data_IF_196626661070
#
_entry.id   IF_196626661070
#
_cell.length_a   1.000
_cell.length_b   1.000
_cell.length_c   1.000
_cell.angle_alpha   90.00
_cell.angle_beta   90.00
_cell.angle_gamma   90.00
#
_symmetry.space_group_name_H-M   'P 1'
#
loop_
_entity.id
_entity.type
_entity.pdbx_description
1 polymer ?
#
# COMPACT_ATOMS: atom_id res chain seq x y z
N UNK A 1 -11.69 23.74 -2.16
CA UNK A 1 -11.30 24.18 -2.77
C UNK A 1 -12.44 24.23 -4.48
N UNK A 2 -13.54 24.20 -4.55
CA UNK A 2 -14.55 24.36 -5.02
C UNK A 2 -15.11 23.13 -6.09
N UNK A 3 -14.67 21.79 -5.62
CA UNK A 3 -15.02 20.67 -6.62
C UNK A 3 -16.16 20.21 -5.06
N UNK A 4 -17.66 19.86 -6.17
CA UNK A 4 -18.47 19.18 -5.11
C UNK A 4 -17.92 16.99 -5.46
N UNK A 5 -17.98 16.86 -4.63
CA UNK A 5 -17.15 15.01 -4.34
C UNK A 5 -18.37 14.28 -3.81
N UNK A 6 -18.66 12.74 -4.39
CA UNK A 6 -19.32 11.82 -4.00
C UNK A 6 -18.37 10.95 -4.22
N UNK A 7 -18.64 10.22 -3.01
CA UNK A 7 -18.07 8.40 -3.44
C UNK A 7 -19.05 7.92 -3.49
N UNK A 8 -18.81 6.77 -3.82
CA UNK A 8 -19.66 5.14 -4.30
C UNK A 8 -18.77 4.38 -3.90
N UNK A 9 -19.35 3.50 -3.01
CA UNK A 9 -18.77 2.57 -2.23
C UNK A 9 -19.24 1.50 -1.88
N UNK A 10 -19.00 -0.10 -2.67
CA UNK A 10 -19.80 -0.99 -2.66
C UNK A 10 -19.88 -1.92 -1.25
N UNK A 11 -18.96 -1.48 -0.44
CA UNK A 11 -18.93 -1.84 1.00
C UNK A 11 -19.97 -1.54 1.30
N UNK A 12 -21.14 -2.53 1.88
CA UNK A 12 -22.44 -2.09 3.21
C UNK A 12 -21.81 -1.06 4.60
N UNK A 13 -20.50 -1.16 4.51
CA UNK A 13 -19.97 -0.54 5.63
C UNK A 13 -18.44 -0.22 5.25
N UNK A 14 -17.48 0.61 5.95
CA UNK A 14 -16.20 1.16 6.11
C UNK A 14 -15.23 0.19 6.97
N UNK A 15 -15.68 -1.21 6.73
CA UNK A 15 -15.05 -2.24 7.85
C UNK A 15 -13.59 -2.86 7.31
N UNK A 16 -12.51 -2.98 7.30
CA UNK A 16 -11.88 -3.42 7.09
C UNK A 16 -11.22 -4.77 7.39
N UNK A 17 -10.52 -5.82 6.72
CA UNK A 17 -10.28 -6.98 7.99
C UNK A 17 -8.41 -6.26 7.79
N UNK A 18 -8.57 -6.32 9.50
CA UNK A 18 -7.28 -5.18 9.91
C UNK A 18 -5.70 -6.10 9.27
N UNK A 19 -5.10 -4.70 8.99
CA UNK A 19 -4.12 -5.13 8.46
C UNK A 19 -3.26 -3.86 8.34
N UNK A 20 -1.41 -3.95 8.62
CA UNK A 20 -1.02 -2.74 8.96
C UNK A 20 -0.76 -1.93 7.68
N UNK A 21 0.09 -1.05 7.31
CA UNK A 21 0.25 -0.03 6.53
C UNK A 21 1.69 0.52 6.94
N UNK A 22 2.61 0.52 5.87
CA UNK A 22 3.91 1.57 6.32
C UNK A 22 3.64 2.87 5.36
N UNK A 23 3.60 3.85 6.08
CA UNK A 23 3.45 5.39 5.45
C UNK A 23 4.55 6.19 5.62
N UNK A 24 5.46 6.12 4.34
CA UNK A 24 7.38 7.06 4.69
C UNK A 24 6.77 8.34 4.24
N UNK A 25 7.34 9.14 4.56
CA UNK A 25 7.49 10.66 4.76
C UNK A 25 6.55 11.11 3.33
N UNK A 26 7.00 10.44 2.27
CA UNK A 26 6.28 11.11 1.00
C UNK A 26 4.63 10.92 1.65
N UNK A 27 4.47 9.89 1.89
CA UNK A 27 3.02 9.82 2.34
C UNK A 27 2.51 10.53 3.16
N UNK A 28 3.11 10.59 4.74
CA UNK A 28 2.83 11.51 5.67
C UNK A 28 2.57 13.07 5.00
N UNK A 29 3.62 13.24 4.75
CA UNK A 29 3.45 14.96 4.07
C UNK A 29 2.18 15.33 3.53
N UNK A 30 1.40 14.49 2.13
CA UNK A 30 0.06 15.00 1.92
C UNK A 30 -0.69 14.07 3.07
N UNK A 31 -0.89 13.81 3.97
CA UNK A 31 -1.71 13.88 4.89
C UNK A 31 -1.29 14.75 6.12
N UNK A 32 -0.46 15.48 5.88
CA UNK A 32 -0.30 16.35 6.67
C UNK A 32 -0.82 17.44 5.97
N UNK A 33 -0.18 17.84 4.88
CA UNK A 33 -1.04 18.67 4.05
C UNK A 33 -2.65 19.01 3.79
N UNK A 34 -3.25 17.35 4.44
CA UNK A 34 -4.67 17.26 4.40
C UNK A 34 -5.06 18.11 5.57
N UNK A 35 -4.73 17.86 6.50
CA UNK A 35 -4.88 18.56 8.06
C UNK A 35 -5.23 17.09 9.23
N UNK A 36 -4.85 15.89 8.79
CA UNK A 36 -5.28 14.88 8.81
C UNK A 36 -3.67 14.05 9.86
N UNK A 37 -2.67 14.41 9.93
CA UNK A 37 -1.49 14.00 9.61
C UNK A 37 -1.51 13.88 11.17
N UNK A 38 -1.29 15.04 11.99
CA UNK A 38 -1.34 15.00 14.15
C UNK A 38 -2.30 14.15 14.45
N UNK A 39 -3.68 13.59 14.27
CA UNK A 39 -4.49 13.11 14.13
C UNK A 39 -4.26 11.39 14.09
N UNK A 40 -3.80 11.23 13.20
CA UNK A 40 -3.16 10.00 12.62
C UNK A 40 -2.26 9.52 13.49
N UNK A 41 -0.79 10.50 13.55
CA UNK A 41 -0.11 9.93 14.25
C UNK A 41 -0.29 9.73 15.83
N UNK A 42 -1.14 10.11 16.21
CA UNK A 42 -1.71 10.04 17.93
C UNK A 42 -1.90 8.33 17.68
N UNK A 43 -2.23 7.89 16.71
CA UNK A 43 -3.01 6.40 16.44
C UNK A 43 -1.64 5.68 16.04
N UNK A 44 -0.84 6.13 15.64
CA UNK A 44 0.03 5.40 14.99
C UNK A 44 1.34 4.87 15.54
N UNK A 45 2.26 4.41 15.31
CA UNK A 45 3.53 4.06 15.88
C UNK A 45 4.38 5.01 14.86
N UNK A 46 5.56 5.96 15.43
CA UNK A 46 6.73 6.22 14.75
C UNK A 46 7.69 5.25 14.37
N UNK A 47 8.31 4.95 13.89
CA UNK A 47 9.26 3.99 13.72
C UNK A 47 10.65 4.31 13.83
N UNK A 48 11.19 3.92 14.32
CA UNK A 48 12.81 4.71 14.71
C UNK A 48 13.27 4.20 13.64
N UNK A 49 13.27 3.03 13.35
CA UNK A 49 14.21 2.18 12.26
C UNK A 49 13.67 1.52 11.39
N UNK A 50 14.60 0.52 10.35
CA UNK A 50 13.99 -0.37 9.57
C UNK A 50 15.44 -1.56 9.69
N UNK A 51 15.13 -2.61 9.89
CA UNK A 51 16.39 -3.54 9.71
C UNK A 51 15.77 -5.18 8.94
N UNK A 52 16.92 -5.69 8.22
CA UNK A 52 16.91 -6.60 7.87
C UNK A 52 17.25 -8.00 8.47
N UNK A 53 16.50 -8.98 8.81
CA UNK A 53 17.07 -10.42 9.36
C UNK A 53 17.28 -11.19 8.62
N UNK A 54 18.79 -12.14 8.55
CA UNK A 54 18.61 -13.76 8.16
C UNK A 54 17.65 -14.67 8.40
N UNK A 55 16.64 -15.29 7.85
CA UNK A 55 15.33 -16.27 8.41
C UNK A 55 15.48 -17.22 9.18
N UNK A 56 16.80 -17.68 9.44
CA UNK A 56 17.21 -18.50 10.03
C UNK A 56 17.91 -18.37 11.35
N UNK A 57 19.02 -17.84 11.38
CA UNK A 57 19.77 -17.10 12.68
C UNK A 57 19.55 -15.87 13.34
N UNK A 58 18.82 -14.78 12.41
CA UNK A 58 18.40 -13.48 13.58
C UNK A 58 19.52 -12.45 12.67
N UNK A 59 20.60 -12.79 12.37
CA UNK A 59 21.67 -12.10 11.68
C UNK A 59 21.15 -10.41 11.25
N UNK A 60 21.43 -9.71 11.59
CA UNK A 60 20.49 -8.55 11.52
C UNK A 60 21.75 -7.32 10.86
N UNK A 61 21.23 -6.82 9.77
CA UNK A 61 21.23 -5.40 8.88
C UNK A 61 20.24 -4.17 9.12
N UNK A 62 21.54 -3.42 9.68
CA UNK A 62 20.53 -2.02 9.57
C UNK A 62 20.13 -1.72 8.40
N UNK A 63 18.91 -1.07 7.93
CA UNK A 63 18.39 -0.83 6.77
C UNK A 63 19.01 0.70 6.57
N UNK A 64 17.80 1.32 7.70
CA UNK A 64 18.12 3.04 7.61
C UNK A 64 16.95 3.20 9.09
N UNK A 65 17.84 4.37 9.53
CA UNK A 65 17.51 5.14 10.45
C UNK A 65 15.49 6.09 10.51
N UNK A 66 15.02 5.99 10.93
CA UNK A 66 14.07 6.74 10.69
C UNK A 66 13.89 7.48 12.34
N UNK A 67 12.35 7.79 12.53
CA UNK A 67 11.98 8.32 14.03
C UNK A 67 12.41 10.32 13.02
N UNK A 68 13.38 10.75 14.31
CA UNK A 68 14.04 11.75 14.12
C UNK A 68 14.62 12.40 12.85
N UNK A 69 15.80 11.47 12.28
CA UNK A 69 16.25 11.25 11.13
C UNK A 69 15.04 11.44 9.71
N UNK A 70 13.95 10.86 9.98
CA UNK A 70 13.11 11.03 9.23
C UNK A 70 12.58 12.50 9.03
N UNK A 71 12.26 13.14 10.11
CA UNK A 71 11.67 14.64 10.05
C UNK A 71 12.68 15.15 9.68
N UNK A 72 14.07 15.04 9.52
CA UNK A 72 14.90 16.23 9.85
C UNK A 72 15.32 16.14 7.78
N UNK A 73 15.10 14.62 7.85
CA UNK A 73 15.80 14.29 6.21
C UNK A 73 14.94 14.69 5.08
N UNK A 74 13.40 14.84 5.78
CA UNK A 74 12.51 14.48 4.61
C UNK A 74 11.66 15.26 5.33
N UNK A 75 11.23 15.80 6.15
CA UNK A 75 10.62 17.10 6.86
C UNK A 75 9.22 16.14 7.14
N UNK A 76 8.91 14.93 7.56
CA UNK A 76 7.85 14.48 8.21
C UNK A 76 8.40 12.71 8.58
N UNK A 77 7.41 12.53 9.65
CA UNK A 77 7.49 10.83 10.23
C UNK A 77 7.20 9.75 8.96
N UNK A 78 8.01 8.63 9.53
CA UNK A 78 7.55 7.35 8.58
C UNK A 78 7.03 6.71 10.31
N UNK A 79 5.24 6.39 9.45
CA UNK A 79 4.06 6.24 10.47
C UNK A 79 4.06 4.91 10.14
N UNK A 80 3.90 3.64 10.94
CA UNK A 80 3.41 2.79 10.57
C UNK A 80 1.66 2.80 11.33
N UNK A 81 0.84 2.14 10.38
CA UNK A 81 -0.60 2.66 11.06
C UNK A 81 -1.52 1.01 10.21
N UNK A 82 -2.16 1.13 11.46
CA UNK A 82 -3.32 -0.02 11.33
C UNK A 82 -4.56 0.43 10.19
N UNK A 83 -4.63 0.05 8.97
CA UNK A 83 -5.29 0.79 8.15
C UNK A 83 -6.37 1.01 8.41
N UNK A 84 -7.44 0.34 8.98
CA UNK A 84 -9.02 0.58 9.87
C UNK A 84 -8.78 2.55 10.10
N UNK A 85 -7.67 2.07 11.27
CA UNK A 85 -7.53 3.51 12.14
C UNK A 85 -7.23 4.83 10.82
N UNK A 86 -6.17 4.78 9.83
CA UNK A 86 -6.68 5.35 8.66
C UNK A 86 -7.73 5.59 7.85
N UNK A 87 -8.63 4.69 7.98
CA UNK A 87 -9.56 4.93 7.05
C UNK A 87 -11.01 5.68 7.86
N UNK A 88 -10.79 5.90 8.98
CA UNK A 88 -11.28 6.37 9.57
C UNK A 88 -11.33 7.87 10.31
N UNK A 89 -10.22 8.12 10.27
CA UNK A 89 -9.93 9.47 10.14
C UNK A 89 -9.96 10.43 8.52
N UNK A 90 -9.75 9.89 7.51
CA UNK A 90 -9.95 10.02 6.18
C UNK A 90 -11.83 10.06 6.48
N UNK A 91 -12.88 9.14 6.63
CA UNK A 91 -13.75 9.04 6.61
C UNK A 91 -14.29 10.15 7.55
N UNK A 92 -13.72 10.73 8.94
CA UNK A 92 -14.23 12.09 9.76
C UNK A 92 -13.63 12.94 9.38
N UNK A 93 -12.93 13.29 8.02
CA UNK A 93 -12.63 14.26 7.32
C UNK A 93 -13.40 14.69 6.61
N UNK A 94 -13.68 13.92 6.04
CA UNK A 94 -14.61 14.08 4.70
C UNK A 94 -15.83 14.69 5.09
N UNK A 95 -16.40 13.40 6.14
CA UNK A 95 -17.75 13.76 6.45
C UNK A 95 -18.38 15.34 7.33
N UNK A 96 -16.83 15.94 7.67
CA UNK A 96 -17.02 17.43 8.05
C UNK A 96 -17.03 18.43 7.63
N UNK A 97 -16.44 18.24 5.87
CA UNK A 97 -16.37 18.94 4.97
C UNK A 97 -18.24 18.91 4.34
N UNK A 98 -18.54 17.32 4.38
CA UNK A 98 -19.56 17.11 3.60
C UNK A 98 -20.03 15.63 3.96
N UNK A 99 -21.12 15.89 4.79
CA UNK A 99 -21.70 14.82 5.80
C UNK A 99 -22.26 13.55 5.50
N UNK A 100 -22.92 13.78 3.82
CA UNK A 100 -23.60 12.41 3.20
C UNK A 100 -22.99 12.28 1.83
N UNK A 101 -21.80 12.87 2.23
CA UNK A 101 -20.86 12.47 0.28
C UNK A 101 -20.18 11.18 0.61
N UNK A 102 -20.46 10.36 1.34
CA UNK A 102 -20.04 9.19 1.40
C UNK A 102 -21.36 8.13 0.80
N UNK A 103 -21.51 7.11 0.04
CA UNK A 103 -22.91 6.37 -0.38
C UNK A 103 -22.38 5.02 -0.16
N UNK A 104 -22.56 4.37 0.50
CA UNK A 104 -22.04 3.02 1.24
C UNK A 104 -23.16 2.01 0.38
N UNK A 105 -22.73 0.52 0.16
CA UNK A 105 -23.44 -0.16 -0.63
C UNK A 105 -23.87 -0.16 -2.05
N UNK A 106 -23.07 0.86 -2.65
CA UNK A 106 -23.22 1.66 -4.34
C UNK A 106 -22.42 1.18 -4.97
N UNK A 107 -22.71 -0.15 -5.74
CA UNK A 107 -21.64 -0.71 -6.31
C UNK A 107 -21.66 -0.03 -8.58
N UNK A 108 -20.56 0.62 -8.49
CA UNK A 108 -21.05 1.11 -9.37
C UNK A 108 -20.53 -0.29 -10.73
N UNK A 109 -21.62 -0.28 -11.49
CA UNK A 109 -21.58 -1.31 -12.79
C UNK A 109 -21.01 -1.07 -14.18
N UNK A 110 -21.20 0.29 -14.57
CA UNK A 110 -21.13 0.82 -16.01
C UNK A 110 -20.80 2.38 -15.91
N UNK A 111 -20.76 3.07 -16.82
CA UNK A 111 -20.45 4.06 -17.39
C UNK A 111 -20.97 4.66 -17.97
N UNK A 112 -21.16 5.81 -18.84
CA UNK A 112 -21.22 6.43 -19.84
C UNK A 112 -20.97 8.05 -20.14
N UNK A 113 -20.04 8.47 -20.71
CA UNK A 113 -19.70 9.96 -20.98
C UNK A 113 -19.90 10.29 -22.56
N UNK A 114 -19.87 11.74 -22.21
CA UNK A 114 -20.33 12.47 -23.71
C UNK A 114 -19.58 13.81 -23.59
N UNK A 115 -19.54 15.01 -23.95
CA UNK A 115 -18.86 16.11 -23.98
C UNK A 115 -19.28 16.91 -23.04
N UNK A 116 -20.56 16.89 -22.26
CA UNK A 116 -20.81 17.60 -21.56
C UNK A 116 -20.52 17.17 -20.25
N UNK A 117 -20.93 15.84 -19.71
CA UNK A 117 -20.84 14.92 -18.44
C UNK A 117 -20.54 13.37 -18.83
N UNK A 118 -20.41 12.85 -17.87
CA UNK A 118 -20.21 11.54 -16.97
C UNK A 118 -21.29 10.79 -16.32
N UNK A 119 -22.28 9.48 -16.85
CA UNK A 119 -22.87 8.99 -15.88
C UNK A 119 -22.90 7.75 -15.57
N UNK A 120 -22.75 7.26 -13.91
CA UNK A 120 -22.28 6.08 -13.73
C UNK A 120 -23.76 5.44 -13.25
N UNK A 121 -23.90 3.83 -13.91
CA UNK A 121 -24.98 3.02 -13.46
C UNK A 121 -24.88 2.56 -12.28
N UNK A 122 -25.58 2.38 -10.70
CA UNK A 122 -25.12 1.51 -10.24
C UNK A 122 -26.31 0.62 -10.01
N UNK A 123 -25.91 -0.43 -9.08
CA UNK A 123 -26.54 -2.10 -8.72
C UNK A 123 -28.23 -1.90 -8.67
N UNK A 124 -28.37 -1.06 -7.93
CA UNK A 124 -29.59 -0.88 -7.34
C UNK A 124 -30.82 -0.14 -8.66
N UNK A 125 -30.32 0.02 -9.95
CA UNK A 125 -30.59 0.44 -10.47
C UNK A 125 -30.55 2.01 -10.85
N UNK A 126 -30.52 2.90 -10.43
CA UNK A 126 -30.15 4.10 -10.28
C UNK A 126 -28.42 4.44 -11.05
N UNK A 127 -28.83 5.77 -11.79
CA UNK A 127 -27.82 6.31 -12.31
C UNK A 127 -27.34 7.77 -11.70
N UNK A 128 -26.09 8.08 -11.67
CA UNK A 128 -25.81 9.12 -11.19
C UNK A 128 -24.76 10.10 -12.32
N UNK A 129 -24.90 11.72 -12.61
CA UNK A 129 -24.09 12.27 -13.30
C UNK A 129 -23.36 13.18 -12.97
N UNK A 130 -22.09 13.57 -13.17
CA UNK A 130 -20.98 14.60 -12.99
C UNK A 130 -20.49 14.87 -14.04
N UNK A 131 -19.43 16.07 -13.63
CA UNK A 131 -18.60 16.40 -14.59
C UNK A 131 -17.29 15.53 -14.95
N UNK A 132 -16.69 14.68 -13.62
CA UNK A 132 -15.77 13.74 -14.03
C UNK A 132 -16.01 12.76 -13.10
N UNK A 133 -15.30 11.50 -13.48
CA UNK A 133 -15.65 9.94 -12.73
C UNK A 133 -14.35 9.92 -12.55
N UNK A 134 -13.78 9.58 -11.02
CA UNK A 134 -12.42 9.05 -11.01
C UNK A 134 -12.54 7.76 -10.39
N UNK A 135 -11.82 6.55 -10.93
CA UNK A 135 -12.17 5.32 -11.19
C UNK A 135 -10.96 4.90 -9.74
N UNK A 136 -11.89 4.86 -8.62
CA UNK A 136 -10.51 4.49 -7.56
C UNK A 136 -11.23 2.78 -7.18
N UNK A 137 -11.69 2.22 -7.72
CA UNK A 137 -12.57 0.90 -7.83
C UNK A 137 -11.07 -0.39 -7.19
N UNK A 138 -10.02 -0.11 -7.18
CA UNK A 138 -9.34 -1.20 -7.07
C UNK A 138 -8.44 -2.32 -7.89
N UNK A 139 -7.84 -2.98 -7.53
CA UNK A 139 -7.40 -4.00 -8.50
C UNK A 139 -8.35 -4.52 -9.63
N UNK A 140 -9.42 -4.74 -9.54
CA UNK A 140 -10.51 -5.37 -10.01
C UNK A 140 -11.63 -4.40 -10.82
N UNK A 141 -10.96 -3.10 -10.99
CA UNK A 141 -11.51 -2.01 -11.43
C UNK A 141 -12.28 -2.03 -12.62
N UNK A 142 -13.44 -1.54 -12.56
CA UNK A 142 -14.63 -1.71 -13.68
C UNK A 142 -14.55 -0.56 -14.58
N UNK A 143 -14.06 0.70 -14.05
CA UNK A 143 -13.96 1.78 -14.46
C UNK A 143 -12.77 1.72 -15.85
N UNK A 144 -11.55 0.82 -14.81
CA UNK A 144 -10.25 0.55 -15.86
C UNK A 144 -10.83 -0.49 -16.91
N UNK A 145 -11.66 -1.36 -16.50
CA UNK A 145 -11.85 -2.28 -18.22
C UNK A 145 -12.69 -1.89 -19.19
N UNK A 146 -13.90 -0.99 -18.83
CA UNK A 146 -14.66 -0.05 -19.66
C UNK A 146 -13.64 1.07 -20.56
N UNK A 147 -12.57 1.51 -19.53
CA UNK A 147 -12.03 2.67 -20.83
C UNK A 147 -11.19 1.62 -21.52
N UNK A 148 -9.95 0.62 -20.98
CA UNK A 148 -9.04 0.22 -21.70
C UNK A 148 -8.97 -1.39 -22.25
N UNK A 149 -10.02 -2.29 -21.85
CA UNK A 149 -10.62 -3.04 -22.52
C UNK A 149 -10.42 -3.98 -21.15
N UNK A 150 -11.05 -5.24 -21.37
CA UNK A 150 -10.44 -6.17 -20.26
C UNK A 150 -8.91 -7.15 -20.38
N UNK A 151 -8.97 -6.46 -18.92
CA UNK A 151 -7.28 -7.41 -18.99
C UNK A 151 -7.02 -8.35 -17.54
N UNK A 152 -6.98 -9.39 -17.62
CA UNK A 152 -6.75 -10.34 -15.79
C UNK A 152 -5.51 -10.24 -15.11
N UNK A 153 -5.35 -9.84 -13.95
CA UNK A 153 -4.32 -10.07 -13.50
C UNK A 153 -3.66 -11.56 -13.26
N UNK A 154 -2.08 -11.30 -13.40
CA UNK A 154 -1.25 -12.13 -13.46
C UNK A 154 -1.01 -12.46 -12.14
N UNK A 155 -1.33 -14.17 -11.91
CA UNK A 155 -0.49 -14.37 -10.72
C UNK A 155 0.63 -14.79 -10.57
N UNK A 156 1.53 -14.28 -9.54
CA UNK A 156 3.07 -13.62 -9.33
C UNK A 156 4.07 -15.08 -9.35
N UNK A 157 3.38 -16.08 -8.67
CA UNK A 157 3.63 -17.01 -8.51
C UNK A 157 4.01 -17.11 -6.80
N UNK A 158 3.49 -15.65 -6.09
CA UNK A 158 3.72 -15.54 -4.27
C UNK A 158 2.75 -15.68 -3.86
N UNK A 159 2.44 -16.33 -2.72
CA UNK A 159 1.43 -16.38 -2.12
C UNK A 159 1.93 -15.33 -0.88
N UNK A 160 1.03 -14.76 -0.19
CA UNK A 160 0.76 -13.91 1.29
C UNK A 160 -0.20 -14.25 2.24
N UNK A 161 0.84 -14.86 3.51
CA UNK A 161 -0.09 -14.62 4.87
C UNK A 161 0.19 -13.65 5.77
N UNK A 162 -0.88 -12.85 6.05
CA UNK A 162 -0.90 -11.83 7.33
C UNK A 162 -1.68 -12.13 8.67
N UNK A 163 -1.40 -11.43 9.46
CA UNK A 163 -1.85 -11.84 10.66
C UNK A 163 -2.01 -10.60 11.97
N UNK A 164 -2.06 -10.30 12.67
CA UNK A 164 -2.20 -9.12 13.48
C UNK A 164 -2.34 -9.81 14.47
N UNK A 165 -1.26 -9.75 15.49
CA UNK A 165 -0.37 -10.19 16.78
C UNK A 165 -0.87 -9.07 18.11
N UNK A 166 -1.55 -9.22 19.32
CA UNK A 166 -1.38 -8.48 20.22
C UNK A 166 -0.19 -8.88 20.71
N UNK A 167 0.68 -7.55 21.38
CA UNK A 167 1.93 -7.22 21.37
C UNK A 167 2.28 -8.30 22.88
N UNK A 168 0.98 -8.24 23.94
CA UNK A 168 1.18 -9.13 24.80
C UNK A 168 1.47 -10.56 25.24
N UNK A 169 1.15 -11.16 23.83
CA UNK A 169 1.51 -12.39 23.60
C UNK A 169 2.51 -12.85 22.96
N UNK A 170 3.36 -11.63 22.93
CA UNK A 170 4.63 -11.57 22.17
C UNK A 170 6.29 -11.82 23.26
N UNK A 171 6.99 -12.10 23.25
CA UNK A 171 8.41 -12.00 23.77
C UNK A 171 8.49 -10.45 24.22
N UNK A 172 8.89 -10.10 25.50
CA UNK A 172 9.53 -8.64 25.09
C UNK A 172 9.91 -7.88 24.86
N UNK A 173 11.31 -8.25 24.19
CA UNK A 173 11.99 -8.29 23.44
C UNK A 173 12.09 -7.45 22.10
N UNK A 174 10.59 -7.99 21.46
CA UNK A 174 9.75 -8.05 20.42
C UNK A 174 9.31 -6.62 20.67
N UNK A 175 8.97 -6.32 21.57
CA UNK A 175 8.27 -4.85 22.02
C UNK A 175 8.66 -3.59 20.95
N UNK A 176 9.65 -3.79 19.96
CA UNK A 176 10.27 -2.44 19.48
C UNK A 176 9.59 -1.58 18.74
N UNK A 177 9.96 -0.34 18.12
CA UNK A 177 9.14 0.32 17.32
C UNK A 177 10.22 0.82 16.17
N UNK A 178 10.46 -0.52 15.33
CA UNK A 178 11.66 -0.94 14.36
C UNK A 178 10.43 -1.56 13.41
N UNK A 179 10.60 -1.48 12.40
CA UNK A 179 9.78 -2.23 11.22
C UNK A 179 11.69 -3.14 10.50
N UNK A 180 10.78 -4.80 10.54
CA UNK A 180 11.68 -6.11 10.47
C UNK A 180 11.02 -6.36 8.85
N UNK A 181 12.52 -6.77 8.01
CA UNK A 181 12.12 -7.93 7.28
C UNK A 181 13.16 -8.86 7.12
N UNK A 182 12.73 -10.12 7.88
CA UNK A 182 13.01 -11.48 7.30
C UNK A 182 13.63 -11.50 6.12
N UNK A 183 14.45 -12.17 5.49
CA UNK A 183 14.69 -12.53 4.00
C UNK A 183 14.97 -13.69 4.24
N UNK A 184 14.81 -14.38 3.12
CA UNK A 184 15.44 -16.03 2.90
C UNK A 184 14.98 -16.78 1.88
N UNK A 185 15.52 -17.82 1.41
CA UNK A 185 15.53 -18.42 0.11
C UNK A 185 14.03 -18.81 -0.25
N UNK A 186 13.43 -18.15 -1.23
CA UNK A 186 12.11 -18.18 -1.63
C UNK A 186 10.90 -17.58 -0.75
N UNK A 187 11.39 -16.89 0.22
CA UNK A 187 10.18 -16.25 0.73
C UNK A 187 10.79 -14.77 2.01
N UNK A 188 9.98 -14.14 2.73
CA UNK A 188 10.54 -13.17 3.44
C UNK A 188 9.73 -12.94 4.63
N UNK A 189 9.22 -12.55 5.40
CA UNK A 189 8.31 -12.22 6.43
C UNK A 189 8.98 -10.55 6.80
N UNK A 190 7.37 -9.66 6.61
CA UNK A 190 7.68 -8.58 7.20
C UNK A 190 6.93 -8.56 8.44
N UNK A 191 7.06 -7.52 9.39
CA UNK A 191 6.47 -7.11 10.74
C UNK A 191 7.08 -5.59 11.16
N UNK A 192 6.12 -5.04 12.20
CA UNK A 192 6.23 -3.89 12.59
C UNK A 192 5.05 -3.60 13.70
N UNK A 193 5.60 -2.93 14.28
CA UNK A 193 4.02 -2.61 15.52
C UNK A 193 3.06 -1.19 15.07
N UNK A 194 1.79 -2.00 15.41
CA UNK A 194 0.89 -1.01 15.25
C UNK A 194 0.01 -0.44 16.75
N UNK A 195 -0.71 0.62 16.89
CA UNK A 195 -1.33 1.44 17.74
C UNK A 195 -0.34 1.38 18.78
N UNK A 196 0.24 2.40 19.07
CA UNK A 196 1.12 2.81 19.92
C UNK A 196 2.12 1.69 20.18
N UNK A 197 2.41 0.46 19.60
CA UNK A 197 2.99 -0.79 20.07
C UNK A 197 2.03 -2.07 20.61
N UNK A 198 0.69 -1.58 20.91
CA UNK A 198 -0.17 -2.49 21.57
C UNK A 198 -0.56 -3.68 20.34
N UNK A 199 -0.20 -3.78 19.16
CA UNK A 199 -0.40 -4.57 18.00
C UNK A 199 1.07 -4.67 17.77
N UNK A 200 1.19 -6.20 16.84
CA UNK A 200 2.40 -6.03 15.81
C UNK A 200 1.52 -6.71 14.68
N UNK A 201 1.96 -6.00 13.48
CA UNK A 201 1.47 -6.75 11.70
C UNK A 201 2.27 -7.71 11.64
N UNK A 202 2.16 -8.90 11.10
CA UNK A 202 2.44 -9.80 10.35
C UNK A 202 2.16 -10.44 9.25
N UNK A 203 3.43 -10.06 7.58
CA UNK A 203 3.32 -10.73 6.54
C UNK A 203 4.06 -11.48 6.14
N UNK A 204 3.72 -12.60 5.96
CA UNK A 204 5.00 -13.62 4.99
C UNK A 204 4.66 -13.79 3.82
N UNK A 205 5.65 -13.87 3.35
CA UNK A 205 5.32 -14.25 1.43
C UNK A 205 6.45 -15.29 0.96
N UNK A 206 5.76 -16.01 0.10
CA UNK A 206 6.64 -17.55 0.00
C UNK A 206 6.21 -17.62 -1.59
N UNK A 207 6.91 -18.11 -2.20
CA UNK A 207 7.24 -18.68 -3.75
C UNK A 207 6.47 -19.77 -3.69
N UNK A 208 4.92 -20.11 -4.26
CA UNK A 208 4.16 -21.42 -4.18
C UNK A 208 3.43 -21.07 -5.37
N UNK A 209 3.25 -22.24 -6.48
CA UNK A 209 2.36 -22.04 -7.51
C UNK A 209 1.03 -23.41 -7.13
N UNK A 210 1.31 -23.94 -6.60
CA UNK A 210 0.11 -24.86 -5.58
C UNK A 210 -1.39 -24.11 -5.33
N UNK A 211 -0.77 -22.74 -5.05
CA UNK A 211 -2.09 -22.47 -4.35
C UNK A 211 -2.84 -20.96 -5.23
N UNK A 212 -3.64 -20.40 -5.36
CA UNK A 212 -4.03 -19.67 -6.90
C UNK A 212 -5.09 -19.05 -6.22
N UNK A 213 -5.83 -18.44 -4.70
CA UNK A 213 -6.90 -18.36 -4.81
C UNK A 213 -6.78 -16.90 -4.43
N UNK A 214 -6.98 -16.03 -4.82
CA UNK A 214 -7.17 -14.45 -5.09
C UNK A 214 -8.57 -13.94 -3.63
N UNK A 215 -8.39 -13.73 -2.78
CA UNK A 215 -9.29 -13.36 -1.47
C UNK A 215 -8.55 -12.89 -0.55
N UNK A 216 -9.13 -11.41 -0.07
CA UNK A 216 -8.35 -10.74 0.98
C UNK A 216 -8.84 -10.99 2.61
N UNK A 217 -10.22 -12.29 2.27
CA UNK A 217 -10.78 -12.35 3.17
C UNK A 217 -10.39 -14.09 3.34
N UNK A 218 -9.68 -15.03 2.52
CA UNK A 218 -9.46 -16.28 2.23
C UNK A 218 -8.65 -16.36 3.89
N UNK A 219 -9.32 -17.75 4.69
CA UNK A 219 -8.47 -18.12 6.21
C UNK A 219 -7.86 -18.89 5.99
N UNK A 220 -6.46 -19.19 6.38
CA UNK A 220 -5.82 -20.71 6.42
C UNK A 220 -5.83 -21.02 7.84
N UNK A 221 -4.97 -22.05 7.93
CA UNK A 221 -4.86 -22.43 9.52
C UNK A 221 -3.25 -22.11 10.25
N UNK A 222 -3.45 -21.98 11.94
CA UNK A 222 -2.21 -21.51 12.28
C UNK A 222 -0.81 -22.65 11.55
N UNK A 223 -1.58 -24.04 11.54
CA UNK A 223 -0.85 -24.71 11.53
C UNK A 223 0.20 -25.05 9.77
N UNK A 224 -0.96 -24.42 8.70
CA UNK A 224 -0.74 -24.44 7.69
C UNK A 224 0.31 -23.29 7.06
N UNK A 225 0.40 -22.11 7.76
CA UNK A 225 1.50 -21.33 8.57
C UNK A 225 2.60 -21.28 8.81
N UNK A 226 2.33 -22.08 9.70
CA UNK A 226 3.75 -22.84 10.48
C UNK A 226 4.58 -23.78 9.81
N UNK A 227 3.97 -24.67 8.88
CA UNK A 227 4.23 -25.15 7.86
C UNK A 227 5.24 -24.96 7.16
N UNK A 228 4.80 -23.66 6.16
CA UNK A 228 4.44 -23.25 5.40
C UNK A 228 6.38 -22.72 5.66
N UNK A 229 6.34 -21.82 6.78
CA UNK A 229 7.87 -21.12 7.33
C UNK A 229 8.60 -22.10 8.55
N UNK A 230 8.56 -23.30 8.28
CA UNK A 230 9.68 -24.28 8.93
C UNK A 230 10.61 -23.97 8.98
N UNK A 231 11.78 -23.86 10.29
CA UNK A 231 12.93 -23.47 10.12
C UNK A 231 13.15 -22.47 9.80
N UNK A 232 12.13 -21.52 10.08
CA UNK A 232 12.44 -20.12 10.30
C UNK A 232 12.51 -19.85 11.63
N UNK A 233 13.62 -18.54 11.49
CA UNK A 233 14.03 -18.22 12.75
C UNK A 233 12.66 -18.28 14.40
N UNK A 234 13.34 -18.34 15.54
CA UNK A 234 12.09 -18.50 16.70
C UNK A 234 11.13 -17.19 17.17
N UNK A 235 11.56 -16.07 16.41
CA UNK A 235 10.86 -14.90 16.50
C UNK A 235 9.27 -14.89 15.66
N UNK A 236 9.92 -15.57 14.43
CA UNK A 236 8.89 -15.84 13.35
C UNK A 236 8.31 -16.46 13.81
N UNK A 237 8.45 -17.63 14.40
CA UNK A 237 7.66 -18.92 14.97
C UNK A 237 6.83 -18.20 15.98
N UNK A 238 7.16 -17.48 16.96
CA UNK A 238 6.29 -17.07 18.20
C UNK A 238 5.56 -16.03 17.38
N UNK A 239 5.39 -15.81 16.93
CA UNK A 239 4.76 -14.47 15.95
C UNK A 239 3.31 -15.35 15.19
N UNK A 240 3.89 -16.34 14.45
CA UNK A 240 2.87 -17.92 14.15
C UNK A 240 2.15 -17.98 14.79
N UNK A 241 2.34 -18.39 16.06
CA UNK A 241 1.75 -19.29 17.52
C UNK A 241 1.04 -18.08 18.09
N UNK A 242 1.17 -17.07 17.78
CA UNK A 242 0.24 -15.59 18.52
C UNK A 242 -0.60 -14.91 17.43
N UNK A 243 -0.66 -15.66 16.68
CA UNK A 243 -1.64 -14.85 15.30
C UNK A 243 -3.01 -15.37 15.84
N UNK A 244 -4.11 -15.45 16.22
CA UNK A 244 -5.84 -15.66 16.31
C UNK A 244 -6.17 -15.96 15.13
N UNK A 245 -6.26 -15.44 13.96
CA UNK A 245 -6.60 -15.80 12.81
C UNK A 245 -5.43 -15.22 11.46
N UNK A 246 -4.79 -16.18 10.98
CA UNK A 246 -4.30 -16.11 9.47
C UNK A 246 -4.77 -16.08 8.53
N UNK A 247 -4.83 -14.74 7.28
CA UNK A 247 -5.48 -15.06 6.32
C UNK A 247 -4.27 -15.18 5.35
N UNK A 248 -4.75 -15.55 3.95
CA UNK A 248 -3.73 -16.33 3.17
C UNK A 248 -4.90 -15.88 1.55
N UNK A 249 -3.91 -15.13 0.87
CA UNK A 249 -4.03 -14.88 -0.63
C UNK A 249 -3.04 -15.05 -2.00
N UNK A 250 -3.24 -14.75 -2.83
CA UNK A 250 -2.34 -14.90 -3.84
C UNK A 250 -2.21 -13.30 -4.44
N UNK A 251 -0.56 -13.32 -4.78
CA UNK A 251 0.01 -11.99 -5.07
C UNK A 251 -0.81 -12.03 -6.13
N UNK A 252 -1.27 -11.03 -7.18
CA UNK A 252 -1.51 -10.93 -8.44
C UNK A 252 -1.33 -9.43 -8.84
N UNK A 253 -0.73 -9.14 -10.01
CA UNK A 253 0.12 -8.17 -10.67
C UNK A 253 -0.54 -7.58 -12.16
N UNK A 254 -0.36 -6.71 -12.28
CA UNK A 254 -0.75 -6.17 -13.48
C UNK A 254 0.74 -5.07 -14.14
N UNK A 255 0.96 -5.51 -15.66
CA UNK A 255 1.72 -4.21 -16.16
C UNK A 255 1.08 -2.75 -15.87
N UNK A 256 2.33 -1.93 -15.93
CA UNK A 256 1.40 -0.43 -15.41
C UNK A 256 0.82 0.15 -16.61
N UNK A 257 -0.40 0.99 -16.28
CA UNK A 257 -1.00 0.99 -17.23
C UNK A 257 -0.07 2.44 -18.50
N UNK A 258 -0.35 2.14 -19.66
CA UNK A 258 0.46 3.26 -20.39
C UNK A 258 -0.39 4.92 -20.32
N UNK A 259 -1.43 4.72 -19.89
CA UNK A 259 -2.38 6.00 -19.68
C UNK A 259 -3.71 5.29 -19.13
N UNK A 260 -4.04 6.55 -18.29
CA UNK A 260 -5.48 6.23 -17.26
C UNK A 260 -6.35 7.01 -17.56
N UNK A 261 -6.53 8.27 -18.37
CA UNK A 261 -7.76 9.28 -18.34
C UNK A 261 -7.85 9.01 -20.11
N UNK A 262 -9.34 9.32 -20.12
CA UNK A 262 -9.75 9.42 -21.67
C UNK A 262 -10.99 10.66 -21.20
N UNK A 263 -11.26 11.81 -21.97
CA UNK A 263 -12.13 12.67 -22.11
C UNK A 263 -12.24 13.20 -20.53
N UNK A 264 -13.20 12.68 -19.73
CA UNK A 264 -14.02 13.13 -18.13
C UNK A 264 -13.94 12.07 -17.48
N UNK A 265 -13.25 10.97 -17.91
CA UNK A 265 -12.77 9.93 -16.86
C UNK A 265 -11.51 9.61 -16.35
N UNK A 266 -10.53 9.11 -15.48
CA UNK A 266 -9.50 8.78 -14.79
C UNK A 266 -9.53 7.86 -13.61
N UNK A 267 -8.51 7.07 -13.89
CA UNK A 267 -7.96 6.34 -12.94
C UNK A 267 -7.59 6.53 -11.82
N UNK A 268 -7.29 6.32 -10.50
CA UNK A 268 -6.40 6.67 -9.38
C UNK A 268 -6.20 5.04 -8.54
N UNK A 269 -5.16 5.00 -8.08
CA UNK A 269 -4.41 3.78 -7.16
C UNK A 269 -4.28 2.79 -7.31
N UNK A 270 -4.57 1.54 -6.78
CA UNK A 270 -4.90 0.11 -7.74
C UNK A 270 -5.51 0.19 -8.78
N UNK A 271 -6.51 0.91 -9.37
CA UNK A 271 -7.11 0.69 -10.51
C UNK A 271 -6.11 1.03 -11.62
N UNK A 272 -5.35 1.50 -11.50
CA UNK A 272 -4.29 1.94 -12.25
C UNK A 272 -2.69 1.77 -12.31
N UNK A 273 -2.44 1.07 -10.86
CA UNK A 273 -0.98 0.66 -10.91
C UNK A 273 -0.49 0.13 -10.07
N UNK A 274 -1.72 -1.22 -9.36
CA UNK A 274 -1.59 -1.81 -8.82
C UNK A 274 -0.43 -2.71 -8.59
N UNK A 275 -0.01 -3.14 -7.21
CA UNK A 275 1.45 -3.42 -7.33
C UNK A 275 1.43 -4.76 -6.04
N UNK A 276 2.68 -5.32 -5.99
CA UNK A 276 3.16 -6.02 -5.03
C UNK A 276 3.70 -5.51 -3.54
N UNK A 277 3.03 -5.72 -2.25
CA UNK A 277 3.35 -5.20 -1.13
C UNK A 277 5.07 -4.60 -1.06
N UNK A 278 5.77 -5.11 -1.56
CA UNK A 278 7.39 -5.27 -0.96
C UNK A 278 8.00 -4.41 -1.29
N UNK A 279 7.64 -2.93 -1.39
CA UNK A 279 8.22 -1.58 -1.53
C UNK A 279 7.34 -0.70 -0.07
N UNK A 280 6.04 -1.17 -0.07
CA UNK A 280 5.27 -0.73 0.92
C UNK A 280 5.17 0.81 0.37
N UNK A 281 4.45 0.96 -0.98
CA UNK A 281 4.08 2.24 -1.52
C UNK A 281 2.60 2.21 -2.06
N UNK A 282 2.12 1.20 -2.44
CA UNK A 282 0.65 0.91 -2.46
C UNK A 282 -0.21 1.86 -2.29
N UNK A 283 -0.63 2.08 -1.30
CA UNK A 283 -1.48 3.51 -0.52
C UNK A 283 -0.76 4.29 -0.16
N UNK A 284 0.41 4.90 -0.32
CA UNK A 284 1.23 5.79 -0.68
C UNK A 284 0.91 6.61 -1.81
N UNK A 285 1.41 5.62 -2.79
CA UNK A 285 0.98 6.38 -3.94
C UNK A 285 -0.53 6.61 -4.41
N UNK A 286 -1.54 6.02 -3.84
CA UNK A 286 -2.83 6.19 -4.51
C UNK A 286 -3.20 7.25 -3.17
N UNK A 287 -2.41 7.77 -1.64
CA UNK A 287 -2.61 9.17 -1.22
C UNK A 287 -2.39 10.57 -1.93
N UNK A 288 -0.71 10.09 -2.69
CA UNK A 288 -0.54 11.07 -3.65
C UNK A 288 -1.02 11.59 -4.63
N UNK A 289 -1.75 10.76 -5.12
CA UNK A 289 -2.45 10.42 -6.74
C UNK A 289 -3.66 11.17 -6.19
N UNK A 290 -4.39 11.07 -5.26
CA UNK A 290 -5.64 11.77 -4.57
C UNK A 290 -5.11 13.65 -4.69
N UNK A 291 -3.87 13.82 -3.75
CA UNK A 291 -3.63 15.11 -3.71
C UNK A 291 -2.91 15.65 -4.83
N UNK A 292 -2.45 15.17 -5.56
CA UNK A 292 -1.92 15.76 -7.19
C UNK A 292 -3.59 15.49 -8.04
N UNK A 293 -4.27 14.91 -8.08
CA UNK A 293 -5.48 15.03 -8.92
C UNK A 293 -5.98 16.28 -8.39
N UNK A 294 -6.82 16.34 -6.95
CA UNK A 294 -6.80 17.72 -6.67
C UNK A 294 -6.56 18.71 -6.56
N UNK A 295 -5.11 18.64 -7.08
CA UNK A 295 -4.40 20.33 -7.19
C UNK A 295 -4.77 20.28 -8.73
N UNK A 296 -4.71 19.02 -9.98
CA UNK A 296 -4.76 19.46 -10.99
C UNK A 296 -6.36 19.99 -11.45
N UNK A 297 -7.34 19.48 -10.53
CA UNK A 297 -8.30 20.21 -10.94
C UNK A 297 -8.34 21.44 -10.72
N UNK A 298 -8.09 21.98 -9.56
CA UNK A 298 -8.03 23.15 -8.91
C UNK A 298 -7.31 24.73 -9.34
N UNK A 299 -6.27 24.31 -9.65
CA UNK A 299 -4.88 24.53 -10.14
C UNK A 299 -4.27 25.13 -11.59
N UNK A 300 -4.71 23.96 -12.44
CA UNK A 300 -4.75 23.63 -13.98
C UNK A 300 -5.96 24.65 -14.71
N UNK A 301 -5.45 25.28 -15.55
CA UNK A 301 -6.26 26.41 -16.05
C UNK A 301 -7.05 25.50 -17.45
N UNK A 302 -7.98 25.72 -17.95
CA UNK A 302 -8.67 24.66 -19.04
C UNK A 302 -9.81 23.51 -19.28
N UNK A 303 -10.00 22.99 -20.01
CA UNK A 303 -10.91 21.94 -19.92
C UNK A 303 -10.46 20.77 -19.65
N UNK A 304 -11.33 20.03 -18.62
CA UNK A 304 -11.60 19.12 -18.05
C UNK A 304 -10.40 17.84 -18.29
N UNK A 305 -10.47 17.91 -19.72
CA UNK A 305 -9.45 16.49 -19.72
C UNK A 305 -8.38 16.53 -20.10
N UNK A 306 -7.88 18.31 -20.24
CA UNK A 306 -6.53 18.38 -20.04
C UNK A 306 -6.11 18.67 -18.85
N UNK A 307 -6.61 19.04 -17.70
CA UNK A 307 -6.49 18.71 -16.02
C UNK A 307 -6.26 17.47 -15.69
N UNK A 308 -6.84 16.44 -16.22
CA UNK A 308 -6.91 14.76 -16.51
C UNK A 308 -5.58 14.36 -16.88
N UNK A 309 -5.24 14.97 -17.84
CA UNK A 309 -4.04 14.39 -18.87
C UNK A 309 -3.24 15.32 -17.93
N UNK A 310 -2.89 16.70 -17.41
CA UNK A 310 -1.69 16.78 -16.21
C UNK A 310 -1.66 16.05 -15.57
N UNK A 311 -2.53 15.78 -14.25
CA UNK A 311 -2.47 14.86 -13.34
C UNK A 311 -2.08 13.27 -13.52
N UNK A 312 -2.30 12.95 -15.00
CA UNK A 312 -1.82 11.49 -15.38
C UNK A 312 -0.10 11.69 -15.71
N UNK A 313 -0.16 12.90 -16.47
CA UNK A 313 1.74 13.03 -16.76
C UNK A 313 2.24 13.03 -15.30
N UNK A 314 1.71 14.10 -14.30
CA UNK A 314 2.64 13.92 -13.18
C UNK A 314 3.17 12.73 -12.20
N UNK A 315 1.82 11.79 -12.03
CA UNK A 315 2.21 10.97 -11.59
C UNK A 315 2.78 8.96 -12.62
N UNK A 316 2.57 8.88 -13.69
CA UNK A 316 2.57 7.55 -14.59
C UNK A 316 3.74 7.51 -14.36
N UNK A 317 4.86 7.96 -14.32
CA UNK A 317 6.51 7.67 -14.44
C UNK A 317 6.90 7.43 -12.71
N UNK A 318 6.22 8.09 -11.61
CA UNK A 318 6.79 7.74 -10.36
C UNK A 318 6.02 6.67 -10.47
N UNK A 319 4.94 6.23 -10.23
CA UNK A 319 4.13 5.19 -10.04
C UNK A 319 4.49 3.91 -11.31
N UNK A 320 4.82 4.31 -12.41
CA UNK A 320 5.54 3.43 -12.84
C UNK A 320 7.43 2.60 -12.14
N UNK A 321 7.88 3.43 -11.42
CA UNK A 321 9.26 3.10 -11.07
C UNK A 321 8.71 2.26 -9.48
N UNK A 322 7.33 2.65 -9.38
CA UNK A 322 7.05 2.43 -7.98
C UNK A 322 6.53 1.08 -7.94
N UNK A 323 5.99 0.42 -9.09
CA UNK A 323 5.47 -1.09 -9.44
C UNK A 323 6.73 -1.63 -9.55
N UNK A 324 7.40 -1.43 -10.56
CA UNK A 324 8.96 -1.84 -11.29
C UNK A 324 9.68 -2.04 -9.98
N UNK A 325 10.25 -1.11 -9.02
CA UNK A 325 10.57 -1.36 -8.35
C UNK A 325 10.24 -2.38 -6.71
N UNK A 326 8.51 -2.36 -6.37
CA UNK A 326 8.17 -3.15 -5.67
C UNK A 326 8.66 -4.74 -6.13
N UNK A 327 8.35 -5.04 -7.74
CA UNK A 327 8.88 -6.44 -7.99
C UNK A 327 10.08 -6.62 -8.16
N UNK A 328 11.03 -5.59 -8.16
CA UNK A 328 13.07 -5.92 -8.20
C UNK A 328 13.07 -6.75 -6.31
N UNK A 329 11.96 -6.12 -5.67
CA UNK A 329 12.48 -6.19 -4.30
C UNK A 329 11.71 -8.01 -4.03
N UNK A 330 11.56 -8.60 -5.15
CA UNK A 330 11.27 -10.20 -4.93
C UNK A 330 12.54 -10.84 -5.09
N UNK A 331 13.04 -10.33 -5.97
CA UNK A 331 14.70 -11.48 -6.25
C UNK A 331 15.59 -11.08 -5.01
N UNK A 332 15.77 -9.55 -4.27
CA UNK A 332 16.15 -9.29 -3.16
C UNK A 332 16.10 -9.69 -1.89
N UNK A 333 14.53 -9.85 -1.85
CA UNK A 333 14.41 -10.45 -0.34
C UNK A 333 14.11 -12.56 -0.59
N UNK A 334 14.06 -12.84 -1.55
CA UNK A 334 13.81 -14.48 -1.76
C UNK A 334 15.31 -15.02 -2.43
N UNK A 335 16.27 -14.45 -2.36
CA UNK A 335 17.48 -14.82 -3.32
C UNK A 335 17.83 -16.16 -2.82
N UNK A 336 18.57 -17.04 -3.21
CA UNK A 336 18.52 -18.34 -3.43
C UNK A 336 20.34 -18.48 -2.42
N UNK A 337 20.53 -17.52 -2.64
CA UNK A 337 21.95 -16.95 -1.61
C UNK A 337 22.05 -17.12 -0.50
N UNK A 338 20.43 -17.12 -0.25
CA UNK A 338 20.28 -17.13 1.49
C UNK A 338 20.15 -17.98 2.42
N UNK A 339 20.50 -19.47 1.36
CA UNK A 339 20.43 -20.70 1.88
C UNK A 339 21.34 -21.11 2.77
N UNK A 340 22.92 -20.20 1.92
CA UNK A 340 23.87 -20.62 3.16
C UNK A 340 24.14 -19.29 4.04
N UNK A 341 24.94 -19.60 4.93
CA UNK A 341 25.39 -18.63 6.01
C UNK A 341 26.26 -17.85 5.35
N UNK A 342 27.45 -18.21 4.95
CA UNK A 342 28.50 -17.68 4.42
C UNK A 342 28.36 -16.61 3.18
N UNK A 343 27.77 -16.76 2.09
CA UNK A 343 27.17 -16.22 0.94
C UNK A 343 25.82 -15.16 0.97
N UNK A 344 25.02 -15.62 2.29
CA UNK A 344 24.02 -14.73 2.68
C UNK A 344 24.64 -13.32 3.40
N UNK A 345 26.05 -13.75 3.81
CA UNK A 345 26.33 -12.27 4.37
C UNK A 345 27.00 -11.61 3.54
N UNK A 346 27.71 -11.99 2.82
CA UNK A 346 28.21 -11.32 1.35
C UNK A 346 27.27 -10.70 0.48
N UNK A 347 26.07 -11.68 0.36
CA UNK A 347 25.07 -11.36 0.01
C UNK A 347 24.51 -9.62 1.04
N UNK A 348 24.36 -9.77 1.56
CA UNK A 348 23.56 -9.03 2.24
C UNK A 348 24.31 -7.50 3.18
N UNK A 349 25.66 -7.73 2.96
CA UNK A 349 26.69 -6.80 3.05
C UNK A 349 27.06 -5.79 1.40
N UNK A 350 26.94 -6.76 0.46
CA UNK A 350 26.93 -5.61 -0.92
C UNK A 350 25.20 -5.31 -1.14
N UNK A 351 24.64 -6.18 -0.33
CA UNK A 351 23.06 -5.46 -1.40
C UNK A 351 21.95 -4.72 -0.43
N UNK A 352 22.36 -4.38 1.04
CA UNK A 352 22.36 -3.54 1.49
C UNK A 352 23.22 -2.51 2.07
N UNK A 353 24.04 -2.86 1.36
CA UNK A 353 25.29 -1.64 1.78
C UNK A 353 24.97 -0.11 1.83
N UNK A 354 24.65 1.00 2.67
CA UNK A 354 23.95 2.37 2.70
C UNK A 354 23.77 3.11 1.66
N UNK A 355 25.03 3.14 -0.13
CA UNK A 355 24.58 3.94 -0.52
C UNK A 355 23.62 2.99 -1.47
N UNK A 356 23.20 1.95 -1.87
CA UNK A 356 22.60 1.13 -2.06
C UNK A 356 21.11 1.39 -1.81
N UNK A 357 20.86 1.41 -0.96
CA UNK A 357 19.71 1.37 0.19
C UNK A 357 19.42 3.19 -0.56
N UNK A 358 20.06 3.87 -0.16
CA UNK A 358 19.99 5.29 0.07
C UNK A 358 19.51 5.65 -1.44
N UNK A 359 19.61 4.87 -2.64
CA UNK A 359 19.87 4.87 -3.94
C UNK A 359 18.15 4.54 -4.03
N UNK A 360 17.64 3.21 -3.66
CA UNK A 360 16.20 3.10 -3.52
C UNK A 360 15.32 3.38 -3.37
N UNK A 361 15.55 4.43 -1.93
CA UNK A 361 13.89 4.82 -1.18
C UNK A 361 14.87 5.98 -1.14
N UNK A 362 15.53 7.21 -1.29
CA UNK A 362 15.42 8.43 -1.70
C UNK A 362 14.64 9.13 -2.45
N UNK A 363 14.06 8.61 -3.11
CA UNK A 363 13.67 9.08 -4.74
C UNK A 363 12.06 9.17 -4.24
N UNK A 364 11.78 8.48 -3.61
CA UNK A 364 10.33 8.05 -2.60
C UNK A 364 10.45 8.70 -1.62
N UNK A 365 11.03 9.16 -0.46
CA UNK A 365 10.75 9.74 0.40
C UNK A 365 11.10 11.52 0.41
N UNK A 366 11.67 11.61 -0.23
CA UNK A 366 11.92 13.19 -0.72
C UNK A 366 10.71 13.80 -1.68
N UNK A 367 10.08 13.10 -2.70
CA UNK A 367 8.79 13.18 -2.98
C UNK A 367 7.77 14.13 -2.39
N UNK A 368 7.50 14.95 -3.17
CA UNK A 368 6.93 15.94 -2.40
C UNK A 368 5.67 16.94 -3.50
N UNK A 369 4.35 16.20 -2.74
CA UNK A 369 3.26 16.36 -3.90
C UNK A 369 2.63 17.61 -3.46
N UNK A 370 2.99 18.68 -2.91
CA UNK A 370 2.83 20.26 -2.81
C UNK A 370 3.31 21.18 -3.41
N UNK A 371 4.54 20.22 -4.33
CA UNK A 371 5.87 21.01 -5.08
C UNK A 371 5.71 20.42 -6.26
N UNK A 372 5.10 19.35 -6.65
CA UNK A 372 5.16 18.50 -7.39
C UNK A 372 4.17 19.60 -8.89
N UNK A 373 5.29 19.90 -10.14
CA UNK A 373 4.38 20.77 -11.56
C UNK A 373 3.60 19.74 -12.38
N UNK A 374 2.49 20.45 -12.53
CA UNK A 374 0.97 19.66 -12.70
C UNK A 374 1.03 20.07 -14.17
#
# INVERSE_FOLDING_TARGET
MGCDVEVYEQAPELKEVGAGLQLSANGTRALYALGVGEELKALSCEATGKEIRLWNTGETWKLFDLGAVSVERYGCPYLTVYRPDLLDVLTRAVRRLKPEGIHLGSKGLAFVQDPERVELMLDDGSSVSGDALIGADGVHSMVRQVLFGQDKPQFTGIIAWRGIVPMGRLPRHMARMVGVNWIGPGGHVVHYPLRAGKLMNFVGALERRDWRVESWSARGTTEELAADFKGWHEEVQAMIRAIPVPYKWALMARPPLPRWSAERVTLLGDACHSMVPFLAQGAVMAIEDGFVLARALTEVAGPLAEKLRRYEKARLERTRRAVEGSADNIHRFHNPALADAAQARDYAAREWAGQNVASRYEWLFRYDVTKVMI
#
